data_IF_185837366612
#
_entry.id   IF_185837366612
#
_cell.length_a   1.000
_cell.length_b   1.000
_cell.length_c   1.000
_cell.angle_alpha   90.00
_cell.angle_beta   90.00
_cell.angle_gamma   90.00
#
_symmetry.space_group_name_H-M   'P 1'
#
loop_
_entity.id
_entity.type
_entity.pdbx_description
1 polymer ?
#
# COMPACT_ATOMS: atom_id res chain seq x y z
N UNK A 1 -31.93 0.25 -0.77
CA UNK A 1 -31.52 1.76 -0.44
C UNK A 1 -31.23 1.76 0.83
N UNK A 2 -29.74 1.04 1.43
CA UNK A 2 -29.54 1.69 2.57
C UNK A 2 -28.78 2.97 2.49
N UNK A 3 -29.37 3.78 3.55
CA UNK A 3 -28.20 5.64 3.62
C UNK A 3 -27.09 5.18 4.56
N UNK A 4 -26.01 4.49 3.90
CA UNK A 4 -25.17 4.45 4.68
C UNK A 4 -24.31 5.51 4.22
N UNK A 5 -24.21 6.43 5.64
CA UNK A 5 -23.44 7.50 5.56
C UNK A 5 -21.89 7.47 6.11
N UNK A 6 -21.06 7.28 4.81
CA UNK A 6 -19.62 7.09 4.63
C UNK A 6 -18.76 8.71 4.79
N UNK A 7 -19.32 9.67 5.54
CA UNK A 7 -19.17 10.73 5.78
C UNK A 7 -18.36 11.70 4.82
N UNK A 8 -16.92 11.85 4.49
CA UNK A 8 -15.99 12.18 3.85
C UNK A 8 -16.03 11.83 3.05
N UNK A 9 -15.97 10.45 3.09
CA UNK A 9 -15.55 9.37 1.97
C UNK A 9 -16.71 9.10 0.63
N UNK A 10 -16.23 9.49 -0.19
CA UNK A 10 -18.13 9.20 -1.48
C UNK A 10 -17.20 7.89 -2.05
N UNK A 11 -18.44 7.22 -2.44
CA UNK A 11 -17.94 6.16 -2.70
C UNK A 11 -18.17 6.06 -4.35
N UNK A 12 -17.34 5.71 -5.10
CA UNK A 12 -16.96 5.38 -6.32
C UNK A 12 -17.92 4.25 -6.84
N UNK A 13 -18.07 3.41 -6.39
CA UNK A 13 -17.93 1.97 -6.85
C UNK A 13 -17.55 0.91 -5.78
N UNK A 14 -19.08 -0.04 -6.38
CA UNK A 14 -18.45 -1.51 -5.57
C UNK A 14 -17.92 -2.00 -6.79
N UNK A 15 -16.11 -2.85 -6.15
CA UNK A 15 -15.79 -3.22 -6.30
C UNK A 15 -16.06 -5.32 -7.05
N UNK A 16 -15.56 -5.48 -8.20
CA UNK A 16 -16.07 -7.18 -8.08
C UNK A 16 -15.38 -7.93 -7.54
N UNK A 17 -16.66 -8.92 -7.49
CA UNK A 17 -15.62 -9.91 -6.28
C UNK A 17 -14.44 -11.12 -6.56
N UNK A 18 -14.03 -10.45 -8.01
CA UNK A 18 -12.36 -10.95 -7.88
C UNK A 18 -11.88 -9.99 -7.02
N UNK A 19 -11.95 -8.68 -6.59
CA UNK A 19 -11.82 -8.07 -5.91
C UNK A 19 -11.88 -8.11 -4.46
N UNK A 20 -12.07 -9.45 -3.66
CA UNK A 20 -12.75 -9.53 -2.77
C UNK A 20 -11.66 -8.70 -1.37
N UNK A 21 -10.34 -9.20 -1.50
CA UNK A 21 -9.19 -9.20 -0.57
C UNK A 21 -8.21 -8.30 -1.08
N UNK A 22 -8.84 -6.88 -1.64
CA UNK A 22 -8.03 -6.26 -2.51
C UNK A 22 -6.98 -5.22 -1.42
N UNK A 23 -5.80 -5.54 -1.54
CA UNK A 23 -4.91 -4.68 -0.57
C UNK A 23 -4.11 -3.61 -1.45
N UNK A 24 -3.64 -3.55 -2.13
CA UNK A 24 -3.04 -2.56 -3.25
C UNK A 24 -3.94 -2.02 -3.86
N UNK A 25 -3.66 -0.41 -4.39
CA UNK A 25 -4.40 0.23 -5.42
C UNK A 25 -3.25 1.46 -5.75
N UNK A 26 -3.23 1.50 -7.38
CA UNK A 26 -2.13 2.51 -7.39
C UNK A 26 -2.75 3.20 -9.14
N UNK A 27 -2.22 4.41 -9.34
CA UNK A 27 -2.62 5.05 -10.84
C UNK A 27 -1.17 5.11 -11.39
N UNK A 28 -1.27 5.03 -12.95
CA UNK A 28 -0.09 5.15 -13.54
C UNK A 28 -0.35 6.60 -14.64
N UNK A 29 0.82 7.12 -14.62
CA UNK A 29 1.14 8.31 -15.47
C UNK A 29 0.49 7.98 -16.73
N UNK A 30 -0.49 9.04 -17.35
CA UNK A 30 -1.06 9.10 -18.59
C UNK A 30 -1.84 8.09 -19.06
N UNK A 31 -2.95 7.18 -17.87
CA UNK A 31 -3.46 6.53 -18.05
C UNK A 31 -4.74 6.79 -17.09
N UNK A 32 -6.05 6.58 -17.49
CA UNK A 32 -7.15 6.71 -16.38
C UNK A 32 -7.30 5.41 -15.68
N UNK A 33 -6.90 4.40 -15.65
CA UNK A 33 -6.78 2.93 -15.46
C UNK A 33 -6.35 2.92 -13.92
N UNK A 34 -7.00 2.46 -13.09
CA UNK A 34 -6.30 2.10 -11.53
C UNK A 34 -6.49 0.95 -11.48
N UNK A 35 -5.32 0.55 -10.83
CA UNK A 35 -4.41 -0.89 -10.83
C UNK A 35 -4.50 -1.11 -9.31
N UNK A 36 -5.17 -2.50 -9.63
CA UNK A 36 -5.45 -3.20 -7.93
C UNK A 36 -4.78 -4.72 -8.03
N UNK A 37 -4.41 -5.02 -6.98
CA UNK A 37 -4.38 -6.24 -6.58
C UNK A 37 -4.94 -6.85 -5.38
N UNK A 38 -4.72 -8.21 -5.15
CA UNK A 38 -5.56 -8.87 -3.53
C UNK A 38 -4.34 -9.33 -3.32
N UNK A 39 -4.66 -9.73 -1.77
CA UNK A 39 -3.73 -9.82 -0.77
C UNK A 39 -2.98 -11.08 -0.63
N UNK A 40 -2.27 -11.82 0.09
CA UNK A 40 -1.37 -12.96 0.32
C UNK A 40 -2.14 -14.29 -0.60
N UNK A 41 -1.78 -15.38 -1.31
CA UNK A 41 -2.61 -16.58 -1.20
C UNK A 41 -3.60 -16.09 -2.72
N UNK A 42 -3.36 -15.41 -2.88
CA UNK A 42 -5.17 -14.86 -4.22
C UNK A 42 -4.01 -15.26 -5.82
N UNK A 43 -4.65 -15.04 -6.66
CA UNK A 43 -4.06 -15.40 -7.83
C UNK A 43 -2.95 -13.96 -8.25
N UNK A 44 -2.12 -14.49 -9.17
CA UNK A 44 -1.00 -13.52 -8.95
C UNK A 44 -1.05 -12.68 -10.55
N UNK A 45 -2.31 -11.57 -9.75
CA UNK A 45 -2.87 -10.95 -11.01
C UNK A 45 -3.39 -9.53 -10.68
N UNK A 46 -2.65 -8.99 -11.62
CA UNK A 46 -2.84 -7.33 -11.51
C UNK A 46 -4.01 -6.81 -12.90
N UNK A 47 -5.12 -6.09 -11.49
CA UNK A 47 -6.29 -5.77 -12.51
C UNK A 47 -6.22 -3.79 -12.70
N UNK A 48 -6.65 -4.25 -14.13
CA UNK A 48 -7.24 -2.88 -14.52
C UNK A 48 -8.25 -2.13 -14.58
N UNK A 49 -8.98 -1.15 -13.77
CA UNK A 49 -10.33 -0.84 -13.66
C UNK A 49 -10.61 0.48 -13.93
N UNK A 50 -11.82 1.16 -14.33
CA UNK A 50 -12.07 2.24 -15.06
C UNK A 50 -12.56 2.86 -12.99
N UNK A 51 -12.82 4.07 -13.37
CA UNK A 51 -13.42 4.50 -12.17
C UNK A 51 -14.82 4.12 -11.47
N UNK A 52 -15.61 3.13 -12.51
CA UNK A 52 -16.47 2.62 -12.18
C UNK A 52 -16.99 1.35 -11.80
N UNK A 53 -15.64 1.00 -11.43
CA UNK A 53 -15.14 -0.19 -10.68
C UNK A 53 -15.37 -1.47 -11.70
N UNK A 54 -15.33 -0.82 -13.86
CA UNK A 54 -15.21 -2.45 -14.54
C UNK A 54 -13.70 -2.54 -14.58
N UNK A 55 -13.70 -3.76 -14.41
CA UNK A 55 -12.33 -4.46 -14.97
C UNK A 55 -12.48 -4.48 -16.35
N UNK A 56 -10.97 -3.65 -16.70
CA UNK A 56 -10.89 -3.72 -18.46
C UNK A 56 -9.83 -4.27 -18.81
N UNK A 57 -8.49 -4.65 -17.80
CA UNK A 57 -7.50 -5.58 -18.20
C UNK A 57 -7.05 -6.64 -16.67
N UNK A 58 -6.50 -7.58 -17.42
CA UNK A 58 -6.01 -8.42 -16.09
C UNK A 58 -4.90 -9.05 -16.86
N UNK A 59 -3.91 -8.72 -15.90
CA UNK A 59 -2.36 -9.33 -16.36
C UNK A 59 -1.87 -10.16 -14.90
N UNK A 60 -1.41 -11.18 -15.79
CA UNK A 60 -0.63 -12.36 -14.84
C UNK A 60 0.61 -11.97 -14.82
N UNK A 61 0.96 -12.16 -13.74
CA UNK A 61 2.07 -12.11 -13.29
C UNK A 61 3.15 -13.45 -13.13
N UNK A 62 3.98 -13.40 -13.70
CA UNK A 62 5.07 -14.04 -13.01
C UNK A 62 5.90 -14.47 -12.16
N UNK A 63 5.13 -14.50 -10.97
CA UNK A 63 5.75 -14.67 -9.34
C UNK A 63 4.35 -15.00 -9.03
N UNK A 64 4.80 -15.96 -7.52
CA UNK A 64 3.64 -16.29 -6.60
C UNK A 64 3.35 -15.47 -5.76
N UNK A 65 2.11 -15.22 -5.44
CA UNK A 65 1.53 -14.36 -4.29
C UNK A 65 1.92 -14.72 -3.10
N UNK A 66 2.85 -14.40 -2.82
CA UNK A 66 3.44 -15.01 -1.26
C UNK A 66 2.60 -14.47 0.08
N UNK A 67 2.57 -13.10 -0.20
CA UNK A 67 1.98 -11.97 0.73
C UNK A 67 2.39 -10.38 0.03
N UNK A 68 1.30 -10.73 -1.02
CA UNK A 68 1.44 -9.03 -1.60
C UNK A 68 0.34 -8.61 -1.22
N UNK A 69 1.19 -6.85 -0.96
CA UNK A 69 0.14 -6.11 0.26
C UNK A 69 -0.37 -4.69 -0.51
N UNK A 70 0.93 -4.18 -1.12
CA UNK A 70 0.39 -2.68 -1.89
C UNK A 70 0.75 -2.77 -3.47
N UNK A 71 0.87 -1.73 -3.64
CA UNK A 71 1.15 -0.87 -5.03
C UNK A 71 1.96 0.07 -4.94
N UNK A 72 2.80 0.08 -5.91
CA UNK A 72 3.41 1.77 -6.61
C UNK A 72 3.78 2.10 -7.70
N UNK A 73 3.36 3.30 -8.25
CA UNK A 73 4.19 3.70 -9.54
C UNK A 73 5.48 4.87 -10.01
N UNK A 74 6.10 4.49 -10.90
CA UNK A 74 6.89 5.47 -11.15
C UNK A 74 6.58 6.25 -12.26
N UNK A 75 7.51 7.27 -12.46
CA UNK A 75 7.23 8.26 -13.03
C UNK A 75 7.55 7.85 -14.93
N UNK A 76 8.16 6.49 -15.31
CA UNK A 76 7.90 5.95 -16.31
C UNK A 76 6.98 4.71 -16.61
N UNK A 77 5.91 4.80 -15.77
CA UNK A 77 4.76 4.21 -15.75
C UNK A 77 4.95 2.69 -15.54
N UNK A 78 6.20 2.46 -15.10
CA UNK A 78 5.97 1.29 -14.51
C UNK A 78 5.38 0.75 -13.25
N UNK A 79 5.00 -0.48 -12.80
CA UNK A 79 4.26 -0.71 -11.71
C UNK A 79 5.25 -1.29 -10.56
N UNK A 80 4.85 -1.83 -9.32
CA UNK A 80 5.76 -1.98 -8.43
C UNK A 80 4.63 -2.87 -7.48
N UNK A 81 4.99 -4.21 -7.20
CA UNK A 81 4.30 -5.01 -5.93
C UNK A 81 5.24 -5.35 -5.24
N UNK A 82 4.44 -4.98 -3.58
CA UNK A 82 5.15 -5.39 -2.35
C UNK A 82 4.49 -6.83 -1.58
N UNK A 83 5.39 -7.98 -2.36
CA UNK A 83 5.28 -9.37 -1.67
C UNK A 83 6.29 -9.05 0.07
N UNK A 84 5.46 -8.14 0.99
CA UNK A 84 6.34 -7.93 1.94
C UNK A 84 5.61 -8.28 3.05
N UNK A 85 4.29 -8.84 3.00
CA UNK A 85 4.06 -8.90 4.00
C UNK A 85 4.12 -10.15 5.08
N UNK A 86 4.27 -9.99 6.62
CA UNK A 86 4.88 -10.60 7.18
C UNK A 86 4.63 -10.29 8.60
N UNK A 87 3.21 -11.21 8.93
CA UNK A 87 2.12 -11.01 9.65
C UNK A 87 2.98 -12.16 11.46
N UNK A 88 3.69 -12.78 11.02
CA UNK A 88 4.82 -13.82 11.49
C UNK A 88 6.09 -13.23 12.35
N UNK A 89 6.67 -11.69 11.04
CA UNK A 89 8.10 -11.74 11.44
C UNK A 89 9.13 -12.61 11.28
N UNK A 90 8.88 -13.67 10.71
CA UNK A 90 9.75 -14.95 10.17
C UNK A 90 10.32 -14.82 8.77
N UNK A 91 9.64 -14.29 7.86
CA UNK A 91 9.98 -14.35 6.49
C UNK A 91 11.71 -13.99 6.23
N UNK A 92 12.39 -14.49 5.61
CA UNK A 92 13.68 -14.06 4.61
C UNK A 92 13.73 -13.22 3.63
N UNK A 93 12.30 -13.55 2.99
CA UNK A 93 12.28 -13.30 1.42
C UNK A 93 11.37 -11.99 1.00
N UNK A 94 11.55 -10.88 1.59
CA UNK A 94 10.62 -9.47 1.39
C UNK A 94 11.09 -9.59 -0.03
N UNK A 95 10.92 -8.93 -0.97
CA UNK A 95 10.54 -8.66 -2.13
C UNK A 95 9.51 -7.20 -3.03
N UNK A 96 10.41 -6.42 -3.83
CA UNK A 96 9.08 -5.61 -4.63
C UNK A 96 9.85 -6.17 -6.14
N UNK A 97 8.61 -6.25 -6.50
CA UNK A 97 8.42 -6.96 -8.16
C UNK A 97 8.39 -5.87 -8.90
N UNK A 98 8.67 -5.54 -9.23
CA UNK A 98 8.81 -4.55 -10.72
C UNK A 98 8.26 -5.68 -11.98
N UNK A 99 6.96 -4.43 -12.81
CA UNK A 99 6.43 -4.59 -13.77
C UNK A 99 6.65 -3.80 -14.46
N UNK A 100 7.27 -3.40 -16.06
CA UNK A 100 7.68 -2.91 -16.50
C UNK A 100 6.02 -2.15 -17.74
N UNK A 101 6.36 -0.95 -17.47
CA UNK A 101 5.11 -0.10 -18.42
C UNK A 101 4.51 -0.58 -19.44
N UNK A 102 5.81 -1.02 -20.66
CA UNK A 102 5.42 -1.78 -21.36
C UNK A 102 4.37 -2.93 -21.67
N UNK A 103 4.61 -3.75 -20.32
CA UNK A 103 4.03 -5.01 -19.99
C UNK A 103 2.56 -4.72 -19.84
N UNK A 104 2.03 -3.35 -19.56
CA UNK A 104 1.20 -3.25 -18.87
C UNK A 104 -0.42 -3.65 -20.23
N UNK A 105 -0.02 -3.76 -21.45
CA UNK A 105 -0.74 -3.66 -22.39
C UNK A 105 -0.69 -5.32 -23.20
N UNK A 106 0.38 -6.40 -22.62
CA UNK A 106 0.25 -7.72 -23.04
C UNK A 106 -0.87 -8.79 -22.31
N UNK A 107 -1.38 -9.90 -23.31
CA UNK A 107 -2.37 -11.06 -22.80
C UNK A 107 -0.98 -12.00 -22.26
N UNK A 108 0.26 -11.99 -22.51
CA UNK A 108 1.04 -13.21 -21.81
C UNK A 108 1.35 -12.79 -20.43
N UNK A 109 2.12 -14.22 -19.84
CA UNK A 109 2.23 -13.58 -18.21
C UNK A 109 3.58 -13.08 -18.56
N UNK A 110 3.59 -11.92 -17.65
CA UNK A 110 4.79 -10.81 -17.73
C UNK A 110 6.05 -11.64 -16.56
N UNK A 111 7.15 -11.42 -17.40
CA UNK A 111 8.13 -11.42 -16.59
C UNK A 111 8.21 -10.13 -15.52
N UNK A 112 9.21 -10.25 -14.49
CA UNK A 112 9.20 -9.20 -13.28
C UNK A 112 10.64 -9.29 -12.74
N UNK A 113 10.91 -8.31 -12.76
CA UNK A 113 12.41 -7.56 -12.34
C UNK A 113 12.40 -8.01 -10.53
N UNK A 114 13.19 -8.52 -9.98
CA UNK A 114 12.74 -8.29 -8.60
C UNK A 114 13.94 -7.30 -7.44
N UNK A 115 13.83 -6.84 -6.70
CA UNK A 115 14.03 -5.73 -5.67
C UNK A 115 14.25 -6.55 -4.29
N UNK A 116 15.03 -7.20 -4.07
CA UNK A 116 14.84 -8.66 -2.73
C UNK A 116 15.83 -7.10 -1.61
N UNK A 117 15.13 -7.28 -0.47
CA UNK A 117 15.51 -6.52 0.47
C UNK A 117 15.69 -7.48 1.85
N UNK A 118 16.20 -6.99 2.84
CA UNK A 118 16.29 -7.13 4.74
C UNK A 118 16.13 -6.48 5.49
N UNK A 119 15.57 -6.30 6.82
CA UNK A 119 15.88 -5.72 7.50
C UNK A 119 17.02 -5.40 8.43
N UNK A 120 17.68 -4.35 8.70
CA UNK A 120 19.27 -4.38 9.18
C UNK A 120 18.99 -5.30 10.55
N UNK A 121 17.83 -4.67 11.34
CA UNK A 121 17.49 -4.98 12.60
C UNK A 121 17.01 -6.69 13.18
N UNK A 122 16.31 -6.66 12.00
CA UNK A 122 15.78 -8.29 11.98
C UNK A 122 16.69 -9.53 12.31
N UNK A 123 17.16 -9.75 13.23
CA UNK A 123 18.81 -10.61 13.98
C UNK A 123 17.88 -11.87 14.10
N UNK A 124 16.55 -12.40 14.19
CA UNK A 124 15.60 -13.74 14.35
C UNK A 124 14.19 -13.62 13.84
N UNK A 125 14.05 -14.70 13.36
CA UNK A 125 12.67 -14.77 12.88
C UNK A 125 11.84 -15.89 13.34
N UNK A 126 11.16 -15.50 13.89
CA UNK A 126 10.70 -14.30 14.40
C UNK A 126 11.67 -13.89 15.26
N UNK A 127 11.70 -12.41 15.61
CA UNK A 127 12.20 -11.95 16.79
C UNK A 127 11.10 -12.08 18.62
N UNK A 128 11.60 -11.40 19.13
CA UNK A 128 10.62 -11.43 20.62
C UNK A 128 9.76 -10.84 20.48
N UNK A 129 8.42 -11.22 21.10
CA UNK A 129 7.25 -10.16 20.89
C UNK A 129 6.89 -8.98 20.98
N UNK A 130 7.82 -8.53 22.04
CA UNK A 130 8.19 -7.35 21.96
C UNK A 130 9.00 -6.44 21.07
N UNK A 131 9.57 -6.92 19.94
CA UNK A 131 10.28 -6.70 18.78
C UNK A 131 9.90 -6.86 17.36
N UNK A 132 8.35 -7.10 17.39
CA UNK A 132 7.71 -7.45 16.45
C UNK A 132 7.53 -6.42 15.47
N UNK A 133 8.37 -5.57 14.52
CA UNK A 133 7.96 -4.35 14.07
C UNK A 133 8.47 -4.86 11.89
N UNK A 134 8.63 -5.95 11.82
CA UNK A 134 9.18 -6.31 10.88
C UNK A 134 8.05 -6.66 10.03
N UNK A 135 6.79 -6.77 10.20
CA UNK A 135 5.24 -7.05 9.11
C UNK A 135 5.51 -5.38 8.27
N UNK A 136 4.91 -5.80 7.08
CA UNK A 136 5.02 -4.36 6.51
C UNK A 136 3.80 -4.47 5.38
N UNK A 137 2.92 -3.55 5.22
CA UNK A 137 2.13 -3.52 4.09
C UNK A 137 2.02 -2.56 3.13
N UNK A 138 2.75 -1.50 3.68
CA UNK A 138 3.00 -0.22 2.56
C UNK A 138 4.27 -0.11 2.13
N UNK A 139 3.99 1.07 1.00
CA UNK A 139 5.37 1.40 0.86
C UNK A 139 4.64 2.24 -0.71
N UNK A 140 5.62 3.17 -1.18
CA UNK A 140 5.99 4.26 -2.09
C UNK A 140 6.81 3.89 -3.24
N UNK A 141 7.27 4.71 -4.27
CA UNK A 141 7.87 5.02 -4.98
C UNK A 141 8.50 6.54 -4.61
N UNK A 142 9.92 7.33 -4.54
CA UNK A 142 10.13 8.13 -4.56
C UNK A 142 11.73 8.59 -5.24
N UNK A 143 12.06 9.43 -6.24
CA UNK A 143 13.16 9.31 -6.74
C UNK A 143 14.57 8.65 -6.35
N UNK A 144 13.65 7.40 -7.30
CA UNK A 144 14.75 5.83 -7.69
C UNK A 144 14.78 4.92 -6.43
N UNK A 145 13.52 5.20 -5.50
CA UNK A 145 14.47 4.51 -3.88
C UNK A 145 12.70 4.63 -3.88
N UNK A 146 12.21 3.29 -3.54
CA UNK A 146 11.10 2.43 -2.28
C UNK A 146 11.03 2.92 -0.81
N UNK A 147 10.32 3.16 -0.73
CA UNK A 147 9.94 4.01 1.16
C UNK A 147 9.06 2.57 1.52
N UNK A 148 9.55 1.97 2.55
CA UNK A 148 8.60 1.10 2.77
C UNK A 148 8.00 1.33 4.70
N UNK A 149 6.79 1.05 4.68
CA UNK A 149 5.99 1.05 6.45
C UNK A 149 5.71 0.02 7.07
N UNK A 150 6.63 0.01 8.42
CA UNK A 150 6.15 -1.65 8.86
C UNK A 150 4.89 -1.53 9.85
N UNK A 151 4.52 -2.40 9.96
CA UNK A 151 3.29 -2.74 10.72
C UNK A 151 3.61 -3.11 12.03
N UNK A 152 3.08 -2.87 13.17
CA UNK A 152 4.17 -3.05 14.40
C UNK A 152 2.75 -3.98 14.61
N UNK A 153 3.40 -5.48 15.26
CA UNK A 153 2.73 -6.64 15.73
C UNK A 153 2.62 -6.78 17.32
N UNK A 154 3.23 -5.55 17.91
CA UNK A 154 3.70 -5.39 19.06
C UNK A 154 2.10 -4.92 19.93
N UNK A 155 1.86 -5.73 21.03
CA UNK A 155 0.90 -5.25 21.93
C UNK A 155 0.75 -3.91 22.44
N UNK A 156 -0.36 -3.20 22.28
CA UNK A 156 -0.17 -1.86 22.51
C UNK A 156 0.65 -0.97 21.59
N UNK A 157 0.92 -1.04 20.89
CA UNK A 157 1.52 -0.23 19.64
C UNK A 157 1.69 -0.54 18.60
N UNK A 158 -0.11 -0.97 18.05
CA UNK A 158 -0.09 -1.42 17.21
C UNK A 158 -0.18 -0.22 15.62
N UNK A 159 -0.16 0.88 16.54
CA UNK A 159 0.11 2.44 15.38
C UNK A 159 1.60 2.69 14.84
N UNK A 160 2.16 2.07 15.56
CA UNK A 160 3.79 2.68 15.47
C UNK A 160 3.95 1.69 13.68
N UNK A 161 4.71 2.54 13.11
CA UNK A 161 5.47 2.47 12.15
C UNK A 161 6.57 2.71 11.60
N UNK A 162 7.78 1.87 11.51
CA UNK A 162 8.65 2.54 10.89
C UNK A 162 9.15 2.81 9.76
N UNK A 163 9.64 3.84 9.31
CA UNK A 163 10.39 4.06 7.74
C UNK A 163 11.74 3.69 7.31
N UNK A 164 11.54 2.60 6.14
CA UNK A 164 12.77 2.37 6.23
C UNK A 164 12.99 2.76 3.89
N UNK A 165 14.16 2.60 3.71
CA UNK A 165 14.21 3.09 2.18
C UNK A 165 15.06 1.92 1.46
N UNK A 166 15.16 1.56 0.66
CA UNK A 166 15.50 0.93 -0.97
C UNK A 166 16.40 1.08 -1.69
N UNK A 167 16.98 1.16 -2.88
CA UNK A 167 17.14 1.60 -4.31
C UNK A 167 16.09 1.03 -4.82
N UNK A 168 15.17 1.50 -5.59
CA UNK A 168 14.52 0.67 -6.83
C UNK A 168 15.23 0.30 -8.29
N UNK A 169 16.12 -0.51 -7.73
CA UNK A 169 16.63 -1.54 -8.79
C UNK A 169 16.68 -2.44 -8.16
N UNK A 170 17.10 -3.56 -9.38
CA UNK A 170 17.26 -5.06 -9.18
C UNK A 170 18.51 -5.56 -8.33
N UNK A 171 18.50 -6.51 -7.48
CA UNK A 171 19.27 -7.08 -6.54
C UNK A 171 18.84 -7.30 -5.55
N UNK A 172 19.67 -7.21 -4.04
CA UNK A 172 19.95 -7.58 -3.05
C UNK A 172 19.96 -6.61 -2.35
N UNK A 173 19.33 -5.94 -1.06
CA UNK A 173 19.36 -4.51 -0.54
C UNK A 173 19.14 -4.80 1.09
N UNK A 174 20.47 -4.00 1.50
CA UNK A 174 20.03 -4.14 3.14
C UNK A 174 19.31 -2.62 3.37
N UNK A 175 18.13 -2.60 4.20
CA UNK A 175 17.22 -1.59 4.14
C UNK A 175 17.71 -0.51 5.17
N UNK A 176 17.83 0.88 4.52
CA UNK A 176 18.59 1.83 5.53
C UNK A 176 17.23 2.59 6.43
N UNK A 177 17.05 2.29 7.71
CA UNK A 177 16.13 2.97 8.45
C UNK A 177 16.16 4.40 8.39
N UNK A 178 14.87 4.91 8.59
CA UNK A 178 15.40 6.98 8.28
C UNK A 178 14.44 7.57 9.87
N UNK A 179 13.17 7.06 9.94
CA UNK A 179 12.50 7.19 11.35
C UNK A 179 11.13 6.01 11.90
N UNK A 180 10.48 7.11 12.56
CA UNK A 180 9.20 6.17 12.93
C UNK A 180 8.12 6.75 13.38
N UNK A 181 6.93 6.75 13.11
CA UNK A 181 5.80 7.61 13.58
C UNK A 181 4.25 6.55 14.64
N UNK A 182 4.10 6.81 15.48
CA UNK A 182 3.02 6.09 16.14
C UNK A 182 1.23 7.17 16.01
N UNK A 183 0.58 6.60 15.38
CA UNK A 183 -0.72 6.95 15.81
C UNK A 183 -1.61 6.67 16.51
N UNK A 184 -1.83 5.64 16.74
CA UNK A 184 -2.58 5.15 17.96
C UNK A 184 -2.32 3.56 18.28
N UNK A 185 -2.83 3.17 19.76
CA UNK A 185 -2.58 2.23 20.45
C UNK A 185 -3.30 0.94 20.19
N UNK A 186 -4.78 0.96 19.45
CA UNK A 186 -5.32 -0.40 18.84
C UNK A 186 -5.16 -0.51 17.78
N UNK A 187 -5.61 -1.99 17.40
CA UNK A 187 -5.43 -2.76 16.35
C UNK A 187 -5.71 -2.06 15.00
N UNK A 188 -7.04 -1.49 14.91
CA UNK A 188 -7.65 -0.64 13.77
C UNK A 188 -6.47 0.99 13.55
N UNK A 189 -5.32 0.56 13.94
CA UNK A 189 -4.07 1.94 13.44
C UNK A 189 -2.86 1.36 12.99
N UNK A 190 -3.10 0.39 12.88
CA UNK A 190 -2.04 -0.34 11.74
C UNK A 190 -2.31 0.37 10.44
N UNK A 191 -0.89 0.83 10.01
CA UNK A 191 -1.09 1.09 8.58
C UNK A 191 -1.02 0.37 7.53
N UNK A 192 -1.73 0.77 6.82
CA UNK A 192 -2.30 -0.47 5.55
C UNK A 192 -1.68 -0.49 3.99
N UNK A 193 -2.04 0.86 3.88
CA UNK A 193 -1.68 1.48 2.05
C UNK A 193 -0.84 2.79 2.59
N UNK A 194 0.64 3.60 1.80
CA UNK A 194 0.81 4.51 1.69
C UNK A 194 1.07 5.17 0.51
N UNK A 195 0.91 6.39 0.45
CA UNK A 195 1.29 7.15 -1.24
C UNK A 195 1.86 8.54 -0.97
N UNK A 196 2.84 9.06 -2.55
CA UNK A 196 3.21 10.22 -2.72
C UNK A 196 2.54 11.15 -3.52
N UNK A 197 2.50 12.33 -3.13
CA UNK A 197 1.66 13.48 -4.25
C UNK A 197 2.81 13.35 -5.73
N UNK A 198 2.09 13.35 -6.68
CA UNK A 198 2.97 13.29 -7.93
C UNK A 198 3.98 14.71 -7.81
N UNK A 199 4.00 15.56 -7.19
CA UNK A 199 4.69 16.91 -6.54
C UNK A 199 5.57 16.45 -5.30
N UNK A 200 5.62 15.35 -5.00
CA UNK A 200 6.27 14.87 -4.23
C UNK A 200 6.56 15.40 -2.72
N UNK A 201 5.28 16.72 -2.28
CA UNK A 201 5.29 17.28 -1.57
C UNK A 201 4.13 16.70 -0.28
N UNK A 202 3.06 15.89 -0.61
CA UNK A 202 2.35 15.09 0.34
C UNK A 202 2.35 13.57 0.70
N UNK A 203 2.62 13.39 1.74
CA UNK A 203 2.56 11.66 2.19
C UNK A 203 1.42 11.42 2.53
N UNK A 204 0.61 10.11 2.21
CA UNK A 204 -0.76 10.20 3.22
C UNK A 204 -0.34 8.46 3.42
N UNK A 205 0.12 8.37 4.89
CA UNK A 205 -0.95 6.75 5.25
C UNK A 205 -2.22 6.53 5.68
N UNK A 206 -2.88 5.34 5.74
CA UNK A 206 -3.92 5.08 5.22
C UNK A 206 -4.04 3.79 6.95
N UNK A 207 -5.01 3.75 7.74
CA UNK A 207 -4.96 2.69 8.93
C UNK A 207 -6.54 2.60 8.66
N UNK A 208 -7.45 1.78 9.07
CA UNK A 208 -8.83 1.43 9.14
C UNK A 208 -9.61 2.81 9.79
N UNK A 209 -8.76 3.70 10.66
CA UNK A 209 -9.85 4.75 10.65
C UNK A 209 -9.59 5.71 9.83
N UNK A 210 -8.47 6.18 9.69
CA UNK A 210 -7.82 7.72 9.25
C UNK A 210 -6.53 7.92 8.53
N UNK A 211 -6.78 8.73 7.37
CA UNK A 211 -5.50 9.16 6.77
C UNK A 211 -4.92 10.50 7.45
N UNK A 212 -3.34 9.93 7.27
CA UNK A 212 -2.43 10.88 7.82
C UNK A 212 -1.62 11.09 6.86
N UNK A 213 -2.01 12.25 6.83
CA UNK A 213 -1.01 13.38 6.23
C UNK A 213 0.35 14.07 6.32
N UNK A 214 1.51 13.84 5.94
CA UNK A 214 2.72 14.46 6.21
C UNK A 214 3.08 15.52 5.19
N UNK A 215 3.36 17.03 5.22
CA UNK A 215 3.78 17.99 4.53
C UNK A 215 5.02 18.43 5.41
N UNK A 216 5.82 19.65 4.56
CA UNK A 216 7.26 20.04 5.23
C UNK A 216 8.16 19.37 5.59
N UNK A 217 7.98 18.29 5.18
CA UNK A 217 8.92 17.37 5.60
C UNK A 217 10.56 17.74 5.02
N UNK A 218 11.78 17.55 5.38
CA UNK A 218 13.32 18.03 5.25
C UNK A 218 13.83 16.04 4.47
N UNK A 219 14.27 16.27 2.75
CA UNK A 219 14.47 15.55 2.47
C UNK A 219 13.58 14.38 1.90
N UNK A 220 13.88 13.27 2.95
CA UNK A 220 13.06 11.73 2.43
C UNK A 220 12.59 11.28 4.07
N UNK A 221 13.06 11.77 5.28
CA UNK A 221 12.59 11.98 6.21
C UNK A 221 11.11 12.87 6.38
N UNK A 222 10.22 11.62 5.43
CA UNK A 222 8.47 12.25 5.76
C UNK A 222 8.06 12.49 7.05
N UNK A 223 8.92 11.89 8.01
CA UNK A 223 8.44 11.80 9.73
C UNK A 223 8.64 13.07 10.48
N UNK A 224 9.36 13.41 9.60
CA UNK A 224 9.77 15.28 10.35
C UNK A 224 9.26 16.08 10.13
N UNK A 225 8.09 15.92 9.30
CA UNK A 225 7.32 17.21 8.48
C UNK A 225 5.89 17.65 9.47
N UNK A 226 5.23 18.37 9.35
CA UNK A 226 3.96 18.58 9.57
C UNK A 226 2.77 17.44 9.14
N UNK A 227 2.02 16.93 10.57
CA UNK A 227 1.32 16.02 10.01
C UNK A 227 -0.32 15.83 10.63
N UNK A 228 -0.89 15.74 9.78
CA UNK A 228 -2.35 16.23 9.33
C UNK A 228 -3.34 14.91 9.70
N UNK A 229 -4.13 14.60 10.67
CA UNK A 229 -5.53 13.42 10.67
C UNK A 229 -6.40 13.91 9.64
N UNK A 230 -6.61 12.64 9.04
CA UNK A 230 -8.26 12.96 8.46
C UNK A 230 -9.03 11.65 8.57
N UNK A 231 -10.04 12.17 9.44
CA UNK A 231 -11.09 10.83 9.85
C UNK A 231 -11.64 9.93 9.06
N UNK A 232 -12.00 8.88 8.59
CA UNK A 232 -12.66 8.37 7.75
C UNK A 232 -14.42 8.25 8.73
N UNK A 233 -14.85 8.41 9.80
CA UNK A 233 -15.60 8.90 10.46
C UNK A 233 -16.46 7.65 10.46
N UNK A 234 -17.72 7.26 10.27
CA UNK A 234 -18.58 6.06 11.13
C UNK A 234 -18.40 4.99 10.21
N UNK A 235 -17.23 5.02 9.28
CA UNK A 235 -17.34 3.57 8.27
C UNK A 235 -16.29 2.87 9.15
N UNK A 236 -16.07 1.59 9.36
CA UNK A 236 -15.25 0.93 10.24
C UNK A 236 -14.85 -0.24 9.09
N UNK A 237 -15.10 -0.28 7.87
CA UNK A 237 -14.41 -0.89 6.87
C UNK A 237 -12.95 -0.96 7.39
N UNK A 238 -12.19 -2.46 6.83
CA UNK A 238 -10.90 -2.53 6.73
C UNK A 238 -10.61 -1.58 5.78
N UNK A 239 -10.20 -0.40 5.14
CA UNK A 239 -9.09 0.40 4.52
C UNK A 239 -8.37 -0.14 4.17
N UNK A 240 -7.59 -0.83 3.28
CA UNK A 240 -6.41 -1.92 2.51
C UNK A 240 -5.54 -0.71 2.00
N UNK A 241 -5.72 -0.67 0.76
CA UNK A 241 -5.21 0.43 -0.53
C UNK A 241 -5.75 2.36 -0.45
N UNK A 242 -4.61 2.63 -0.45
CA UNK A 242 -4.58 4.48 -1.25
C UNK A 242 -3.68 4.61 -2.03
N UNK A 243 -3.98 5.60 -3.12
CA UNK A 243 -3.20 6.15 -3.75
C UNK A 243 -3.78 7.60 -4.15
N UNK A 244 -3.15 8.61 -4.36
CA UNK A 244 -3.12 9.62 -5.08
C UNK A 244 -4.03 10.00 -6.17
N UNK A 245 -5.60 10.48 -6.67
CA UNK A 245 -5.91 10.84 -7.52
C UNK A 245 -5.20 12.13 -8.45
N UNK A 246 -4.99 12.91 -7.44
CA UNK A 246 -4.04 14.28 -7.61
C UNK A 246 -4.21 15.39 -6.16
N UNK A 247 -3.72 16.36 -6.27
CA UNK A 247 -2.80 16.90 -4.86
C UNK A 247 -3.59 16.81 -4.00
N UNK A 248 -5.12 16.91 -4.10
CA UNK A 248 -6.31 17.07 -2.72
C UNK A 248 -7.03 16.27 -2.63
N UNK A 249 -6.96 14.91 -3.51
CA UNK A 249 -7.92 13.75 -3.96
C UNK A 249 -6.61 12.24 -3.56
N UNK A 250 -7.46 11.71 -2.55
CA UNK A 250 -6.53 10.09 -2.54
C UNK A 250 -8.40 9.19 -3.28
N UNK A 251 -7.48 8.13 -4.11
CA UNK A 251 -8.57 6.86 -4.09
C UNK A 251 -8.20 6.41 -2.32
N UNK A 252 -9.32 5.28 -2.03
CA UNK A 252 -9.36 4.46 -1.30
C UNK A 252 -9.56 3.32 -1.60
N UNK A 253 -9.48 1.84 -1.13
CA UNK A 253 -10.26 0.74 -1.10
C UNK A 253 -10.10 0.02 -0.29
N UNK A 254 -11.59 -0.56 0.30
CA UNK A 254 -11.40 -1.46 1.34
C UNK A 254 -11.87 -3.14 1.26
N UNK A 255 -11.63 -3.68 2.14
CA UNK A 255 -11.99 -4.81 1.65
C UNK A 255 -13.02 -5.67 1.59
N UNK A 256 -13.87 -6.62 0.98
CA UNK A 256 -15.33 -7.21 1.36
C UNK A 256 -15.17 -8.10 2.49
N UNK A 257 -15.27 -8.04 3.74
CA UNK A 257 -15.82 -8.99 4.90
C UNK A 257 -16.52 -8.89 5.81
N UNK A 258 -16.46 -9.87 6.18
CA UNK A 258 -18.10 -10.21 6.81
C UNK A 258 -19.73 -9.84 6.43
N UNK A 259 -19.49 -9.77 4.90
CA UNK A 259 -20.81 -9.22 4.45
C UNK A 259 -20.63 -7.38 4.03
N UNK A 260 -19.63 -6.59 4.04
CA UNK A 260 -19.70 -5.61 4.14
C UNK A 260 -17.85 -5.23 3.33
N UNK A 261 -17.97 -3.90 2.66
CA UNK A 261 -16.73 -3.30 1.97
C UNK A 261 -16.67 -3.94 0.66
N UNK A 262 -15.33 -4.07 0.29
CA UNK A 262 -15.09 -4.05 -1.44
C UNK A 262 -15.27 -3.02 -2.18
N UNK A 263 -15.04 -1.84 -1.98
CA UNK A 263 -15.55 -0.36 -2.24
C UNK A 263 -14.30 -0.09 -2.99
N UNK A 264 -14.41 1.05 -4.09
CA UNK A 264 -13.68 2.38 -4.45
C UNK A 264 -14.45 3.30 -4.05
N UNK A 265 -13.51 4.27 -3.03
CA UNK A 265 -13.91 5.74 -2.48
C UNK A 265 -13.04 6.91 -3.39
N UNK A 266 -13.38 7.65 -3.53
CA UNK A 266 -12.74 8.77 -3.40
C UNK A 266 -12.63 10.02 -2.18
N UNK A 267 -11.49 10.90 -1.92
CA UNK A 267 -11.83 10.99 -0.05
C UNK A 267 -10.86 12.55 -0.84
N UNK A 268 -11.25 13.70 -0.39
CA UNK A 268 -10.64 14.97 -0.12
C UNK A 268 -9.64 15.35 1.23
N UNK A 269 -8.42 15.64 0.77
CA UNK A 269 -7.88 15.83 1.68
C UNK A 269 -7.43 17.19 2.17
#
# INVERSE_FOLDING_TARGET
>A
MSCTNFGQLTVLADLPNLLKEVSGIETVSNSDLIWMLNDGGNKSELYALDQKGTIKKVIKINAKNHDWEDLASDTLGNLYIGDLGNNTNNRTNLVILKVHGADLSTDKKVEIERINFKYPNQKKFPPKRNQRHFDSESFFFYNDSLYIFTKSRVKNKFGKTNLYKIPAKRGNHTAIYINSFESCKDLECWITSADISNDGKKVVLINHKSAWVFTNFKGDDFFSGEVQEFPFEADLSQKEGVCFKNENTIYITDEYTHGSGGNLYEFSL
#
